data_IF_162387154256
#
_entry.id   IF_162387154256
#
_cell.length_a   1.000
_cell.length_b   1.000
_cell.length_c   1.000
_cell.angle_alpha   90.00
_cell.angle_beta   90.00
_cell.angle_gamma   90.00
#
_symmetry.space_group_name_H-M   'P 1'
#
loop_
_entity.id
_entity.type
_entity.pdbx_description
1 polymer ?
#
# COMPACT_ATOMS: atom_id res chain seq x y z
N UNK A 1 23.14 -50.18 -11.44
CA UNK A 1 24.82 -49.93 -10.42
C UNK A 1 24.57 -48.69 -10.47
N UNK A 2 24.89 -48.13 -9.16
CA UNK A 2 25.28 -48.49 -7.85
C UNK A 2 24.94 -47.29 -7.44
N UNK A 3 24.52 -46.95 -5.90
CA UNK A 3 25.08 -46.12 -4.80
C UNK A 3 25.53 -46.11 -4.17
N UNK A 4 26.27 -45.25 -3.86
CA UNK A 4 27.35 -44.81 -2.37
C UNK A 4 27.37 -43.31 -2.10
N UNK A 5 26.57 -43.10 -1.05
CA UNK A 5 27.74 -42.06 -0.22
C UNK A 5 28.02 -43.38 0.85
N UNK A 6 29.28 -43.00 1.96
CA UNK A 6 29.08 -41.94 2.88
C UNK A 6 30.32 -41.25 3.54
N UNK A 7 29.76 -40.70 4.71
CA UNK A 7 30.18 -40.12 6.12
C UNK A 7 31.19 -39.32 6.31
N UNK A 8 31.40 -38.07 6.47
CA UNK A 8 32.27 -38.09 8.10
C UNK A 8 31.99 -37.09 8.58
N UNK A 9 30.68 -36.79 10.09
CA UNK A 9 31.13 -35.94 11.28
C UNK A 9 32.39 -34.49 11.30
N UNK A 10 31.45 -33.20 11.27
CA UNK A 10 32.17 -32.14 11.99
C UNK A 10 31.16 -31.21 12.77
N UNK A 11 30.47 -31.22 13.68
CA UNK A 11 29.97 -30.20 14.98
C UNK A 11 30.52 -29.22 15.31
N UNK A 12 30.56 -27.97 14.67
CA UNK A 12 30.71 -26.72 15.76
C UNK A 12 29.55 -25.99 15.68
N UNK A 13 28.66 -25.93 17.15
CA UNK A 13 28.21 -24.75 17.22
C UNK A 13 28.83 -23.17 16.96
N UNK A 14 28.43 -21.83 16.64
CA UNK A 14 28.77 -21.24 16.66
C UNK A 14 27.58 -20.03 16.54
N UNK A 15 27.08 -19.17 17.77
CA UNK A 15 25.90 -18.51 18.09
C UNK A 15 26.73 -17.13 17.53
N UNK A 16 25.46 -16.25 16.76
CA UNK A 16 26.27 -14.80 16.97
C UNK A 16 24.77 -14.06 17.83
N UNK A 17 24.98 -13.41 18.96
CA UNK A 17 24.38 -12.78 19.59
C UNK A 17 24.34 -11.55 19.47
N UNK A 18 22.87 -10.65 18.83
CA UNK A 18 23.36 -9.48 18.09
C UNK A 18 23.09 -8.54 19.65
N UNK A 19 23.78 -8.27 20.69
CA UNK A 19 23.68 -6.97 21.36
C UNK A 19 23.67 -5.59 20.66
N UNK A 20 22.81 -4.79 21.62
CA UNK A 20 22.43 -3.86 21.35
C UNK A 20 23.79 -2.37 22.02
N UNK A 21 23.40 -2.03 21.15
CA UNK A 21 24.79 -0.34 21.44
C UNK A 21 24.29 0.66 21.09
N UNK A 22 23.45 1.05 22.34
CA UNK A 22 23.22 2.33 22.92
C UNK A 22 24.52 3.17 23.03
N UNK A 23 24.42 4.28 21.97
CA UNK A 23 25.86 5.34 22.13
C UNK A 23 24.87 6.44 22.79
N UNK A 24 25.21 6.46 24.01
CA UNK A 24 24.93 7.98 24.81
C UNK A 24 26.51 8.35 25.05
N UNK A 25 26.47 9.48 24.19
CA UNK A 25 27.57 10.21 24.37
C UNK A 25 27.32 11.77 25.03
N UNK A 26 28.10 11.42 26.18
CA UNK A 26 28.09 12.28 27.10
C UNK A 26 29.15 13.43 27.12
N UNK A 27 28.60 15.15 26.70
CA UNK A 27 29.01 16.15 26.96
C UNK A 27 28.14 17.04 27.57
N UNK A 28 28.33 17.10 28.96
CA UNK A 28 28.33 18.55 29.82
C UNK A 28 28.51 19.67 29.46
N UNK A 29 27.35 20.56 29.88
CA UNK A 29 27.86 21.69 30.04
C UNK A 29 26.77 22.60 31.20
N UNK A 30 27.56 22.64 32.57
CA UNK A 30 27.24 23.54 33.32
C UNK A 30 26.12 25.30 32.50
N UNK A 31 25.20 25.48 33.54
CA UNK A 31 24.44 26.83 33.43
C UNK A 31 23.32 26.90 34.02
N UNK A 32 23.21 27.17 35.63
CA UNK A 32 22.05 28.29 36.00
C UNK A 32 20.66 28.28 35.23
N UNK A 33 19.90 27.64 35.84
CA UNK A 33 18.45 28.69 35.76
C UNK A 33 18.28 29.74 36.45
N UNK A 34 17.23 30.21 35.33
CA UNK A 34 16.25 31.14 36.13
C UNK A 34 15.07 31.01 35.62
N UNK A 35 13.48 31.04 36.24
CA UNK A 35 12.16 30.52 36.39
C UNK A 35 11.57 31.57 35.26
N UNK A 36 11.03 30.93 34.57
CA UNK A 36 10.18 31.11 33.19
C UNK A 36 8.89 30.55 33.05
N UNK A 37 7.58 31.15 33.45
CA UNK A 37 6.47 30.64 33.10
C UNK A 37 6.02 30.00 32.20
N UNK A 38 5.01 28.90 32.35
CA UNK A 38 4.42 28.01 30.83
C UNK A 38 3.24 27.62 31.52
N UNK A 39 2.09 27.42 30.42
CA UNK A 39 0.66 28.39 31.02
C UNK A 39 -0.24 26.47 30.58
N UNK A 40 -1.58 26.26 31.35
CA UNK A 40 -1.71 24.99 31.32
C UNK A 40 -2.54 24.61 30.42
N UNK A 41 -2.63 23.99 29.31
CA UNK A 41 -3.03 23.13 27.91
C UNK A 41 -3.34 22.22 27.76
N UNK A 42 -3.75 21.04 28.39
CA UNK A 42 -3.65 19.31 28.11
C UNK A 42 -4.77 19.12 28.09
N UNK A 43 -5.59 19.43 26.93
CA UNK A 43 -6.69 18.75 26.99
C UNK A 43 -5.95 17.32 25.80
N UNK A 44 -6.59 16.64 26.33
CA UNK A 44 -6.40 15.03 26.27
C UNK A 44 -7.94 15.11 25.20
N UNK A 45 -7.73 14.84 23.91
CA UNK A 45 -8.90 14.24 22.60
C UNK A 45 -9.26 12.72 22.95
N UNK A 46 -10.14 12.45 23.23
CA UNK A 46 -10.17 10.63 23.20
C UNK A 46 -10.17 10.07 21.54
N UNK A 47 -9.45 8.91 21.49
CA UNK A 47 -9.78 8.35 20.11
C UNK A 47 -11.05 7.92 19.14
N UNK A 48 -12.20 8.82 18.94
CA UNK A 48 -12.95 8.53 18.23
C UNK A 48 -12.78 7.33 17.63
N UNK A 49 -13.41 5.86 17.87
CA UNK A 49 -14.15 5.09 17.14
C UNK A 49 -14.64 4.71 16.17
N UNK A 50 -14.29 5.10 15.25
CA UNK A 50 -15.08 4.83 13.68
C UNK A 50 -15.57 3.63 13.54
N UNK A 51 -16.58 3.32 13.92
CA UNK A 51 -17.49 1.99 13.87
C UNK A 51 -17.62 1.71 12.00
N UNK A 52 -16.74 1.54 11.48
CA UNK A 52 -17.54 1.07 10.10
C UNK A 52 -17.76 -0.48 9.69
N UNK A 53 -19.14 -0.82 10.07
CA UNK A 53 -19.99 -1.69 10.08
C UNK A 53 -20.03 -2.44 8.80
N UNK A 54 -19.21 -3.19 8.09
CA UNK A 54 -19.48 -4.23 7.15
C UNK A 54 -20.40 -5.29 6.98
N UNK A 55 -21.87 -5.18 6.96
CA UNK A 55 -22.41 -6.51 7.52
C UNK A 55 -22.50 -7.16 5.72
N UNK A 56 -21.70 -8.22 5.87
CA UNK A 56 -21.93 -9.59 4.55
C UNK A 56 -21.06 -10.98 5.36
N UNK A 57 -22.14 -11.69 5.75
CA UNK A 57 -21.92 -12.85 5.95
C UNK A 57 -21.36 -13.59 4.87
N UNK A 58 -19.16 -13.28 5.37
CA UNK A 58 -18.46 -14.61 4.72
C UNK A 58 -17.27 -15.26 5.53
N UNK A 59 -17.80 -16.54 5.91
CA UNK A 59 -17.14 -17.37 7.00
C UNK A 59 -15.83 -17.67 6.63
N UNK A 60 -14.82 -17.44 8.20
CA UNK A 60 -13.31 -17.06 7.99
C UNK A 60 -13.14 -15.76 7.50
N UNK A 61 -12.65 -15.56 9.01
CA UNK A 61 -12.05 -13.83 8.78
C UNK A 61 -10.44 -14.20 7.70
N UNK A 62 -10.34 -13.30 6.55
CA UNK A 62 -9.77 -13.27 5.80
C UNK A 62 -7.93 -13.47 6.46
N UNK A 63 -7.18 -14.07 6.04
CA UNK A 63 -5.85 -14.47 6.35
C UNK A 63 -5.20 -12.84 6.63
N UNK A 64 -4.82 -12.72 6.01
CA UNK A 64 -4.21 -11.36 6.33
C UNK A 64 -4.69 -10.36 7.13
N UNK A 65 -6.16 -10.17 7.12
CA UNK A 65 -7.23 -9.18 7.49
C UNK A 65 -6.91 -9.90 9.55
N UNK A 66 -6.72 -11.04 9.74
CA UNK A 66 -6.61 -11.49 10.96
C UNK A 66 -4.84 -11.31 11.34
N UNK A 67 -3.89 -11.21 10.53
CA UNK A 67 -2.81 -11.02 11.18
C UNK A 67 -2.75 -9.60 10.90
N UNK A 68 -3.46 -8.39 10.23
CA UNK A 68 -3.63 -7.03 10.53
C UNK A 68 -3.99 -6.73 12.03
N UNK A 69 -5.47 -7.06 12.74
CA UNK A 69 -5.72 -7.05 13.62
C UNK A 69 -5.17 -7.82 15.14
N UNK A 70 -4.26 -8.33 14.45
CA UNK A 70 -3.37 -8.62 15.74
C UNK A 70 -3.65 -10.37 16.33
N UNK A 71 -4.26 -10.87 15.41
CA UNK A 71 -5.27 -12.25 15.96
C UNK A 71 -4.09 -13.29 15.77
N UNK A 72 -4.19 -14.64 16.30
CA UNK A 72 -2.69 -15.40 15.94
C UNK A 72 -3.41 -16.18 14.69
N UNK A 73 -1.98 -16.50 13.75
CA UNK A 73 -2.51 -16.98 12.73
C UNK A 73 -0.86 -17.95 12.34
N UNK A 74 -1.39 -19.23 11.79
CA UNK A 74 -0.16 -20.00 11.73
C UNK A 74 1.07 -19.46 11.18
N UNK A 75 1.20 -19.07 9.71
CA UNK A 75 2.31 -17.97 9.41
C UNK A 75 2.23 -16.82 9.54
N UNK A 76 2.88 -16.05 8.95
CA UNK A 76 3.31 -14.76 8.41
C UNK A 76 2.39 -14.81 7.16
N UNK A 77 1.97 -13.62 6.75
CA UNK A 77 0.76 -13.42 5.32
C UNK A 77 1.76 -12.40 4.65
N UNK A 78 1.67 -13.00 3.58
CA UNK A 78 3.02 -12.38 2.12
C UNK A 78 1.68 -11.84 1.37
N UNK A 79 1.94 -10.76 0.90
CA UNK A 79 2.11 -10.05 -0.57
C UNK A 79 3.09 -9.16 -1.14
N UNK A 80 3.17 -8.58 -2.01
CA UNK A 80 3.92 -7.27 -2.65
C UNK A 80 3.77 -6.24 -3.03
N UNK A 81 4.32 -5.11 -2.26
CA UNK A 81 4.25 -3.94 -3.25
C UNK A 81 4.41 -4.08 -4.88
N UNK A 82 3.43 -3.32 -5.76
CA UNK A 82 3.91 -3.30 -7.37
C UNK A 82 3.59 -5.09 -7.85
N UNK A 83 2.66 -5.82 -7.10
CA UNK A 83 2.86 -6.72 -7.62
C UNK A 83 2.64 -6.65 -8.69
N UNK A 84 1.35 -5.93 -10.03
CA UNK A 84 1.00 -5.99 -10.69
C UNK A 84 1.92 -4.79 -11.84
N UNK A 85 2.82 -5.62 -12.31
CA UNK A 85 3.67 -4.20 -13.16
C UNK A 85 4.62 -5.66 -14.14
N UNK A 86 5.20 -4.35 -15.40
CA UNK A 86 6.06 -4.86 -16.47
C UNK A 86 6.97 -5.97 -16.18
N UNK A 87 7.38 -6.52 -14.81
CA UNK A 87 8.02 -7.76 -14.70
C UNK A 87 7.23 -8.53 -15.47
N UNK A 88 6.33 -8.99 -15.60
CA UNK A 88 5.30 -9.93 -15.91
C UNK A 88 5.31 -9.79 -17.61
N UNK A 89 5.67 -10.78 -18.46
CA UNK A 89 5.45 -10.86 -19.83
C UNK A 89 4.14 -10.65 -20.39
N UNK A 90 2.99 -10.99 -19.56
CA UNK A 90 1.62 -10.51 -19.85
C UNK A 90 1.05 -9.55 -19.60
N UNK A 91 1.55 -8.58 -18.34
CA UNK A 91 1.47 -6.86 -18.41
C UNK A 91 2.53 -6.83 -19.24
N UNK A 92 3.60 -6.98 -19.93
CA UNK A 92 4.14 -6.34 -20.82
C UNK A 92 3.24 -6.21 -22.27
N UNK A 93 2.72 -7.04 -22.59
CA UNK A 93 2.18 -7.36 -23.90
C UNK A 93 0.57 -6.44 -24.14
N UNK A 94 -0.10 -6.93 -22.66
CA UNK A 94 -1.06 -5.43 -22.22
C UNK A 94 -0.63 -4.32 -22.48
N UNK A 95 0.60 -3.74 -21.93
CA UNK A 95 1.33 -2.46 -21.96
C UNK A 95 1.35 -2.24 -23.27
N UNK A 96 2.03 -3.02 -24.15
CA UNK A 96 1.78 -3.06 -26.26
C UNK A 96 0.70 -2.95 -26.73
N UNK A 97 -0.51 -3.29 -25.96
CA UNK A 97 -2.27 -2.76 -26.44
C UNK A 97 -2.00 -1.67 -26.35
N UNK A 98 -2.05 -1.50 -24.91
CA UNK A 98 -2.65 -0.42 -23.86
C UNK A 98 -1.76 0.81 -23.85
N UNK A 99 -0.72 1.01 -24.29
CA UNK A 99 0.19 2.18 -24.35
C UNK A 99 0.49 3.33 -23.24
N UNK A 100 -0.99 3.79 -23.25
CA UNK A 100 -1.55 4.61 -21.98
C UNK A 100 -1.32 4.05 -20.87
N UNK A 101 -0.67 4.86 -19.83
CA UNK A 101 -1.10 4.18 -18.41
C UNK A 101 -1.52 4.44 -18.12
N UNK A 102 -3.12 5.91 -18.09
CA UNK A 102 -3.75 6.04 -17.12
C UNK A 102 -5.32 5.23 -18.14
N UNK A 103 -5.00 4.69 -19.31
CA UNK A 103 -6.22 4.47 -20.03
C UNK A 103 -6.39 2.69 -19.34
N UNK A 104 -5.02 1.93 -18.94
CA UNK A 104 -5.11 0.81 -17.69
C UNK A 104 -5.57 1.38 -16.29
N UNK A 105 -5.12 2.20 -16.14
CA UNK A 105 -5.30 2.62 -14.36
C UNK A 105 -6.04 3.32 -14.10
N UNK A 106 -6.95 3.23 -15.23
CA UNK A 106 -8.66 4.48 -15.15
C UNK A 106 -9.83 3.29 -16.23
N UNK A 107 -9.30 2.56 -16.41
CA UNK A 107 -10.20 1.59 -17.40
C UNK A 107 -10.75 0.18 -16.66
N UNK A 108 -12.10 0.01 -15.73
CA UNK A 108 -12.77 -1.06 -14.86
C UNK A 108 -11.61 -2.85 -15.27
N UNK A 109 -12.25 -2.68 -16.66
CA UNK A 109 -11.53 -4.33 -16.70
C UNK A 109 -10.08 -4.49 -17.29
N UNK A 110 -9.26 -3.89 -17.38
CA UNK A 110 -7.92 -3.62 -17.31
C UNK A 110 -7.33 -3.44 -15.65
N UNK A 111 -8.22 -2.82 -14.99
CA UNK A 111 -7.69 -2.50 -13.24
C UNK A 111 -7.64 -4.21 -13.06
N UNK A 112 -9.18 -4.49 -12.97
CA UNK A 112 -9.20 -5.97 -12.97
C UNK A 112 -8.29 -7.00 -13.05
N UNK A 113 -7.89 -7.22 -14.94
CA UNK A 113 -6.85 -8.20 -15.58
C UNK A 113 -5.74 -8.01 -15.10
N UNK A 114 -5.20 -7.10 -14.49
CA UNK A 114 -4.06 -6.69 -14.54
C UNK A 114 -3.49 -6.69 -12.73
N UNK A 115 -4.60 -6.72 -11.82
CA UNK A 115 -4.40 -7.28 -10.65
C UNK A 115 -4.47 -8.19 -10.15
N UNK A 116 -5.31 -8.98 -11.25
CA UNK A 116 -5.79 -10.93 -11.05
C UNK A 116 -4.41 -11.34 -11.35
N UNK A 117 -3.31 -10.97 -12.03
CA UNK A 117 -2.34 -11.74 -12.87
C UNK A 117 -1.38 -12.06 -11.74
N UNK A 118 -1.24 -11.74 -10.68
CA UNK A 118 0.12 -11.64 -10.19
C UNK A 118 -0.76 -13.31 -8.55
N UNK A 119 -2.02 -12.60 -8.50
CA UNK A 119 -2.66 -13.46 -7.93
C UNK A 119 -2.61 -15.01 -8.63
N UNK A 120 -3.40 -14.74 -9.15
CA UNK A 120 -3.19 -16.34 -10.37
C UNK A 120 -1.71 -17.03 -10.41
N UNK A 121 -0.67 -16.39 -10.94
CA UNK A 121 0.45 -17.09 -10.64
C UNK A 121 0.85 -17.34 -9.19
N UNK A 122 0.70 -16.18 -8.24
CA UNK A 122 1.52 -16.80 -6.99
C UNK A 122 0.58 -16.72 -5.81
N UNK A 123 -0.53 -16.59 -5.80
CA UNK A 123 -1.84 -16.71 -4.97
C UNK A 123 -1.38 -16.08 -3.77
N UNK A 124 -0.90 -14.42 -3.25
CA UNK A 124 -0.77 -14.12 -2.41
C UNK A 124 -1.41 -13.89 -1.39
N UNK A 125 -1.52 -13.07 0.09
CA UNK A 125 -3.04 -13.49 0.86
C UNK A 125 -3.31 -12.36 0.56
N UNK A 126 -2.63 -11.19 0.19
CA UNK A 126 -3.63 -9.69 -0.47
C UNK A 126 -3.24 -9.36 -1.91
N UNK A 127 -5.12 -9.50 -2.42
CA UNK A 127 -4.50 -8.58 -4.17
C UNK A 127 -4.79 -7.13 -3.60
N UNK A 128 -3.67 -6.24 -4.24
CA UNK A 128 -3.82 -4.90 -4.00
C UNK A 128 -4.44 -4.48 -5.37
N UNK A 129 -5.13 -3.34 -5.38
CA UNK A 129 -5.88 -2.57 -7.28
C UNK A 129 -4.68 -1.77 -7.83
N UNK A 130 -4.61 -2.26 -9.12
CA UNK A 130 -4.18 -1.77 -9.94
C UNK A 130 -4.53 -0.41 -9.91
N UNK A 131 -3.81 0.66 -9.13
CA UNK A 131 -4.20 2.19 -9.72
C UNK A 131 -2.79 3.34 -9.47
N UNK A 132 -3.42 4.44 -10.20
CA UNK A 132 -2.48 5.17 -9.66
C UNK A 132 -2.61 5.86 -8.72
N UNK A 133 -1.55 6.56 -7.65
CA UNK A 133 -1.86 7.64 -6.76
C UNK A 133 -2.05 8.54 -7.07
N UNK A 134 -2.12 9.43 -8.35
CA UNK A 134 -2.45 10.65 -8.74
C UNK A 134 -4.08 10.73 -9.12
N UNK A 135 -4.50 9.22 -9.08
CA UNK A 135 -6.15 9.38 -9.42
C UNK A 135 -7.11 10.44 -8.92
N UNK A 136 -6.86 10.62 -7.72
CA UNK A 136 -7.62 11.63 -7.39
C UNK A 136 -7.52 13.15 -8.01
N UNK A 137 -6.73 13.77 -8.19
CA UNK A 137 -6.45 14.92 -9.13
C UNK A 137 -6.74 14.96 -9.35
N UNK A 138 -7.57 14.73 -10.97
CA UNK A 138 -8.17 15.13 -11.81
C UNK A 138 -10.09 15.31 -11.14
N UNK A 139 -10.32 14.87 -9.98
CA UNK A 139 -11.50 14.92 -9.43
C UNK A 139 -11.43 16.27 -8.61
N UNK A 140 -9.91 16.62 -8.05
CA UNK A 140 -9.89 17.95 -7.59
C UNK A 140 -10.03 19.45 -8.39
N UNK A 141 -10.14 19.05 -9.91
CA UNK A 141 -10.02 20.07 -10.84
C UNK A 141 -8.39 19.92 -11.44
N UNK A 142 -7.75 19.80 -10.85
CA UNK A 142 -5.99 18.92 -11.42
C UNK A 142 -5.68 18.29 -12.19
N UNK A 143 -5.85 18.35 -13.95
CA UNK A 143 -5.63 17.79 -15.01
C UNK A 143 -3.94 17.25 -15.33
N UNK A 144 -4.02 15.93 -14.89
CA UNK A 144 -2.35 15.66 -15.36
C UNK A 144 -2.13 15.10 -16.42
N UNK A 145 -0.88 14.65 -16.98
CA UNK A 145 -0.61 13.74 -17.93
C UNK A 145 0.53 12.58 -17.60
N UNK A 146 0.33 11.58 -18.27
CA UNK A 146 1.32 10.41 -18.16
C UNK A 146 2.65 10.10 -19.46
N UNK A 147 3.04 10.84 -19.32
CA UNK A 147 4.18 10.42 -20.42
C UNK A 147 4.79 9.26 -20.45
N UNK A 148 4.83 8.44 -21.34
CA UNK A 148 5.37 7.12 -21.63
C UNK A 148 6.75 6.44 -21.34
N UNK A 149 7.29 7.53 -20.78
CA UNK A 149 9.15 7.41 -20.37
C UNK A 149 9.24 8.61 -19.12
N UNK A 150 8.41 9.41 -18.86
CA UNK A 150 8.41 10.19 -18.13
C UNK A 150 7.53 10.71 -16.97
N UNK A 151 8.04 10.99 -15.92
CA UNK A 151 7.28 10.87 -14.39
C UNK A 151 5.85 12.66 -14.49
N UNK A 152 4.54 12.36 -14.39
CA UNK A 152 3.66 12.87 -13.81
C UNK A 152 3.57 14.41 -14.19
N UNK A 153 3.82 15.03 -15.05
CA UNK A 153 3.76 16.51 -15.31
C UNK A 153 2.34 17.46 -14.92
N UNK A 154 2.89 17.67 -13.73
CA UNK A 154 1.88 18.50 -13.17
C UNK A 154 1.68 19.92 -13.97
N UNK A 155 0.70 20.18 -14.57
CA UNK A 155 0.83 21.06 -15.62
C UNK A 155 0.79 22.60 -14.73
N UNK A 156 -0.06 22.79 -13.31
CA UNK A 156 -0.64 23.89 -12.67
C UNK A 156 0.28 23.65 -10.84
N UNK A 157 1.51 24.44 -10.98
CA UNK A 157 1.98 24.06 -9.82
C UNK A 157 0.95 25.37 -8.63
N UNK A 158 0.54 24.78 -7.37
CA UNK A 158 0.25 25.60 -6.59
C UNK A 158 1.05 26.07 -5.59
N UNK A 159 1.33 27.43 -5.52
CA UNK A 159 2.13 28.36 -5.21
C UNK A 159 1.78 29.26 -4.09
N UNK A 160 0.39 30.02 -4.58
CA UNK A 160 -0.53 30.95 -3.62
C UNK A 160 -1.96 30.37 -3.00
N UNK A 161 -2.44 31.32 -2.21
CA UNK A 161 -3.58 30.99 -1.33
C UNK A 161 -4.43 30.92 -2.79
N UNK A 162 -4.38 32.00 -3.49
CA UNK A 162 -5.79 32.07 -4.57
C UNK A 162 -5.74 31.07 -5.14
N UNK A 163 -4.74 30.49 -5.67
CA UNK A 163 -4.58 28.86 -6.62
C UNK A 163 -5.33 28.20 -5.68
N UNK A 164 -5.12 27.93 -4.63
CA UNK A 164 -5.97 26.99 -3.46
C UNK A 164 -7.27 27.16 -3.69
N UNK A 165 -7.89 28.16 -3.50
CA UNK A 165 -9.41 28.44 -3.53
C UNK A 165 -9.79 28.08 -4.89
N UNK A 166 -9.29 27.88 -6.01
CA UNK A 166 -9.42 27.16 -7.36
C UNK A 166 -10.00 25.66 -7.36
N UNK A 167 -9.56 25.28 -6.19
CA UNK A 167 -9.87 23.63 -5.77
C UNK A 167 -10.87 23.16 -5.54
N UNK A 168 -11.30 22.53 -6.67
CA UNK A 168 -12.79 21.66 -6.33
C UNK A 168 -12.94 20.72 -5.69
N UNK A 169 -14.55 20.67 -4.25
CA UNK A 169 -14.53 19.60 -3.23
C UNK A 169 -14.14 18.25 -4.74
N UNK A 170 -13.83 17.28 -3.69
CA UNK A 170 -13.78 15.80 -4.47
C UNK A 170 -14.90 15.36 -5.01
N UNK A 171 -15.24 14.97 -6.55
CA UNK A 171 -16.40 14.64 -7.09
C UNK A 171 -15.94 13.07 -6.70
N UNK A 172 -16.56 12.37 -6.11
CA UNK A 172 -16.87 10.63 -6.13
C UNK A 172 -16.76 10.24 -7.32
N UNK A 173 -17.82 10.94 -7.96
CA UNK A 173 -18.37 10.36 -9.23
C UNK A 173 -17.87 9.91 -10.20
N UNK A 174 -16.11 11.16 -10.62
CA UNK A 174 -15.31 11.13 -11.26
C UNK A 174 -14.57 9.94 -11.00
N UNK A 175 -14.30 8.83 -10.49
CA UNK A 175 -13.54 8.11 -9.26
C UNK A 175 -14.52 6.87 -9.25
N UNK A 176 -16.14 6.46 -10.16
CA UNK A 176 -16.76 5.25 -9.94
C UNK A 176 -15.97 4.35 -10.36
N UNK A 177 -15.08 4.08 -10.92
CA UNK A 177 -14.24 2.84 -12.04
C UNK A 177 -13.30 2.15 -10.52
N UNK A 178 -12.80 3.02 -9.72
CA UNK A 178 -12.30 2.85 -8.57
C UNK A 178 -12.86 1.60 -8.08
N UNK A 179 -13.93 2.10 -7.37
CA UNK A 179 -15.49 0.98 -6.58
C UNK A 179 -15.65 0.24 -7.33
N UNK A 180 -15.77 0.42 -8.59
CA UNK A 180 -16.16 -0.48 -9.63
C UNK A 180 -14.96 -1.83 -9.50
N UNK A 181 -14.11 -1.32 -9.91
CA UNK A 181 -13.06 -2.72 -9.90
C UNK A 181 -13.07 -3.68 -8.60
N UNK A 182 -13.06 -2.32 -7.34
CA UNK A 182 -13.05 -3.33 -5.94
C UNK A 182 -13.59 -3.95 -6.06
N UNK A 183 -15.37 -3.94 -6.51
CA UNK A 183 -15.99 -4.79 -6.23
C UNK A 183 -16.12 -6.16 -7.29
N UNK A 184 -15.47 -5.92 -7.94
CA UNK A 184 -14.84 -6.79 -9.26
C UNK A 184 -13.92 -7.36 -8.52
N UNK A 185 -13.01 -7.26 -8.22
CA UNK A 185 -11.72 -7.88 -7.56
C UNK A 185 -12.61 -8.82 -6.64
N UNK A 186 -13.12 -8.31 -5.56
CA UNK A 186 -13.94 -8.74 -4.56
C UNK A 186 -14.43 -10.22 -4.61
N UNK A 187 -15.58 -10.04 -6.68
CA UNK A 187 -16.18 -11.09 -6.81
C UNK A 187 -15.19 -12.51 -6.95
N UNK A 188 -13.89 -11.51 -8.00
CA UNK A 188 -12.97 -12.75 -8.41
C UNK A 188 -12.05 -13.62 -7.68
N UNK A 189 -11.96 -12.76 -6.67
CA UNK A 189 -11.12 -13.54 -5.38
C UNK A 189 -12.03 -14.26 -4.47
N UNK A 190 -13.37 -14.47 -4.74
CA UNK A 190 -13.92 -14.95 -3.99
C UNK A 190 -14.40 -15.44 -2.78
N UNK A 191 -13.70 -14.13 -2.29
CA UNK A 191 -13.95 -14.23 -0.28
C UNK A 191 -12.57 -14.61 0.28
N UNK A 192 -11.37 -15.36 -1.11
CA UNK A 192 -10.86 -16.25 -0.41
C UNK A 192 -9.32 -15.51 0.40
N UNK A 193 -9.10 -14.40 -0.07
CA UNK A 193 -8.16 -13.85 -0.01
C UNK A 193 -8.33 -12.11 0.69
N UNK A 194 -7.68 -11.26 0.94
CA UNK A 194 -7.62 -10.08 0.99
C UNK A 194 -7.85 -9.10 -0.31
N UNK A 195 -8.65 -8.17 -0.23
CA UNK A 195 -8.92 -6.88 -1.21
C UNK A 195 -8.10 -5.84 -1.01
N UNK A 196 -6.92 -5.05 -1.56
CA UNK A 196 -6.31 -3.70 -1.02
C UNK A 196 -6.63 -2.68 -1.67
N UNK A 197 -7.39 -1.61 -1.32
CA UNK A 197 -7.27 -0.67 -1.28
C UNK A 197 -6.06 0.53 -1.06
N UNK A 198 -5.61 1.43 -1.84
CA UNK A 198 -4.51 2.27 -1.46
C UNK A 198 -5.40 3.74 -1.63
N UNK A 199 -4.43 4.82 -0.91
CA UNK A 199 -4.58 6.50 -0.85
C UNK A 199 -3.00 6.75 -0.77
N UNK A 200 -2.68 8.09 -1.45
CA UNK A 200 -1.57 8.95 -0.66
C UNK A 200 -1.95 9.70 0.10
N UNK A 201 -0.72 10.10 0.63
CA UNK A 201 -1.08 10.63 2.21
C UNK A 201 -1.62 12.07 1.82
N UNK A 202 -1.63 13.08 2.16
CA UNK A 202 -1.73 14.87 2.31
C UNK A 202 -0.53 15.25 2.28
#
# INVERSE_FOLDING_TARGET
MGFSFPTSTGVVCCSPGWKSCSVFVHLGLNSSCPSGTLYPLKRKCPPRKFRVACSSSFSSDLFLVKAARGDPVSRPPVWMMHQAGLYMAIDRKLAERYPSFRERSETTDLIVEISMQPWEAFRPDGVIIFSDILTPLPAFGFPFDIEEIRVPIIQTLIHSEARLKTLHPLYLEKLHFVGESLRLLRWEVNGHNAVLGFVEAP
#
